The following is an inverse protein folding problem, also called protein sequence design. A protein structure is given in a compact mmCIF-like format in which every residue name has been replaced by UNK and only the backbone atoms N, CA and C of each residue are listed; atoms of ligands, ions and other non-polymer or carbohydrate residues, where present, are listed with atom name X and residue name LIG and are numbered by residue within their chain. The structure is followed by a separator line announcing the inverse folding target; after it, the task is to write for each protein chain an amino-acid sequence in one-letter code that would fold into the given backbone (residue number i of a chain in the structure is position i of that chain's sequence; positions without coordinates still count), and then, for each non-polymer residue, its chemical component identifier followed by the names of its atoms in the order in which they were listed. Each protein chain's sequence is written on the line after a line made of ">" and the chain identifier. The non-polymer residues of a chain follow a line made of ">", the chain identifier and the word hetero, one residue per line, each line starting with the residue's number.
data_IF_704601700533
#
_entry.id   IF_704601700533
#
_cell.length_a   1.000
_cell.length_b   1.000
_cell.length_c   1.000
_cell.angle_alpha   90.00
_cell.angle_beta   90.00
_cell.angle_gamma   90.00
#
_symmetry.space_group_name_H-M   'P 1'
#
loop_
_entity.id
_entity.type
_entity.pdbx_description
1 polymer ?
#
# COMPACT_ATOMS: atom_id res chain seq x y z
N UNK A 1 3.54 10.07 -11.31
CA UNK A 1 2.91 11.75 -11.56
C UNK A 1 3.28 12.19 -9.89
N UNK A 2 3.51 13.31 -9.88
CA UNK A 2 3.94 14.23 -9.02
C UNK A 2 3.19 14.88 -8.26
N UNK A 3 1.61 14.56 -8.03
CA UNK A 3 0.66 15.13 -7.39
C UNK A 3 0.50 14.64 -5.78
N UNK A 4 1.42 14.80 -4.69
CA UNK A 4 0.45 14.40 -3.33
C UNK A 4 -1.02 15.09 -3.66
N UNK A 5 -1.81 14.74 -2.72
CA UNK A 5 -2.87 15.10 -2.14
C UNK A 5 -3.28 16.04 -1.10
N UNK A 6 -1.78 16.14 -0.97
CA UNK A 6 -1.59 17.39 0.23
C UNK A 6 -0.18 18.04 0.02
N UNK A 7 0.62 17.95 -0.62
CA UNK A 7 2.08 18.35 -0.96
C UNK A 7 1.75 19.57 -2.22
N UNK A 8 0.70 20.33 -2.81
CA UNK A 8 1.18 20.84 -3.61
C UNK A 8 0.15 22.18 -3.12
N UNK A 9 1.43 23.24 -2.35
CA UNK A 9 0.73 24.43 -1.72
C UNK A 9 0.53 25.58 -2.87
N UNK A 10 -0.49 26.36 -2.19
CA UNK A 10 -0.77 27.00 -3.38
C UNK A 10 -0.97 27.42 -4.96
N UNK A 11 -1.10 25.91 -4.81
CA UNK A 11 -1.93 25.51 -6.08
C UNK A 11 -3.24 24.80 -6.07
N UNK A 12 -4.23 25.22 -6.80
CA UNK A 12 -5.47 25.22 -7.13
C UNK A 12 -6.14 23.51 -6.95
N UNK A 13 -7.15 23.15 -6.32
CA UNK A 13 -7.69 21.79 -6.35
C UNK A 13 -7.37 20.88 -7.47
N UNK A 14 -7.36 21.83 -9.37
CA UNK A 14 -7.45 21.02 -10.37
C UNK A 14 -5.96 20.88 -10.48
N UNK A 15 -5.10 21.16 -9.62
CA UNK A 15 -3.74 19.92 -9.49
C UNK A 15 -3.51 19.02 -8.39
N UNK A 16 -4.03 18.88 -7.65
CA UNK A 16 -4.36 17.53 -6.76
C UNK A 16 -4.99 16.38 -7.56
N UNK A 17 -4.33 15.28 -7.30
CA UNK A 17 -4.75 13.71 -7.63
C UNK A 17 -5.85 13.38 -6.67
N UNK A 18 -6.55 12.82 -7.26
CA UNK A 18 -7.55 12.42 -6.35
C UNK A 18 -8.24 11.31 -7.02
N UNK A 19 -7.89 10.88 -8.13
CA UNK A 19 -8.83 9.77 -9.37
C UNK A 19 -8.04 9.10 -9.95
N UNK A 20 -6.76 9.28 -9.92
CA UNK A 20 -5.26 8.32 -11.08
C UNK A 20 -5.54 7.09 -10.74
N UNK A 21 -5.49 6.42 -9.33
CA UNK A 21 -5.45 5.38 -9.19
C UNK A 21 -6.71 4.79 -9.49
N UNK A 22 -7.94 4.85 -9.65
CA UNK A 22 -9.37 4.83 -9.96
C UNK A 22 -9.14 3.90 -11.46
N UNK A 23 -8.75 5.38 -11.96
CA UNK A 23 -8.41 5.22 -13.29
C UNK A 23 -7.15 4.13 -13.97
N UNK A 24 -6.62 3.89 -13.10
CA UNK A 24 -5.61 3.08 -13.02
C UNK A 24 -6.16 1.73 -13.16
N UNK A 25 -6.82 1.58 -11.94
CA UNK A 25 -7.51 0.32 -11.79
C UNK A 25 -8.72 -0.45 -12.79
N UNK A 26 -9.03 0.38 -13.75
CA UNK A 26 -9.66 0.51 -15.07
C UNK A 26 -9.03 -0.67 -16.00
N UNK A 27 -7.71 -0.48 -15.90
CA UNK A 27 -6.68 -1.02 -17.00
C UNK A 27 -6.19 -2.55 -16.30
N UNK A 28 -6.41 -3.28 -16.99
CA UNK A 28 -6.40 -4.80 -16.56
C UNK A 28 -3.87 -5.00 -15.75
N UNK A 29 -3.60 -4.29 -17.52
CA UNK A 29 -2.26 -4.32 -17.02
C UNK A 29 -1.53 -3.14 -16.63
N UNK A 30 -2.17 -2.33 -15.96
CA UNK A 30 -1.80 -1.28 -15.13
C UNK A 30 -1.52 -1.69 -14.05
N UNK A 31 -0.11 -1.37 -13.04
CA UNK A 31 -0.02 -1.82 -11.99
C UNK A 31 0.48 -0.66 -11.35
N UNK A 32 -0.51 -0.44 -10.40
CA UNK A 32 -0.73 1.26 -9.73
C UNK A 32 -0.16 0.66 -8.02
N UNK A 33 1.04 1.95 -7.84
CA UNK A 33 1.16 2.10 -6.52
C UNK A 33 1.18 3.67 -6.15
N UNK A 34 0.91 3.82 -4.78
CA UNK A 34 1.20 5.28 -3.54
C UNK A 34 1.83 4.97 -2.39
N UNK A 35 3.35 4.51 -3.28
CA UNK A 35 4.56 4.84 -2.35
C UNK A 35 4.31 5.85 -0.99
N UNK A 36 4.65 5.62 0.45
CA UNK A 36 5.27 6.61 1.17
C UNK A 36 7.02 7.21 1.03
N UNK A 37 7.90 6.07 1.02
CA UNK A 37 9.01 6.15 1.37
C UNK A 37 9.64 5.70 0.38
N UNK A 38 11.34 6.26 0.05
CA UNK A 38 11.95 6.14 -0.95
C UNK A 38 12.23 4.66 -0.84
N UNK A 39 12.58 3.53 -0.08
CA UNK A 39 12.61 2.04 0.02
C UNK A 39 11.57 1.19 -0.71
N UNK A 40 10.05 1.82 -0.15
CA UNK A 40 9.35 1.18 -1.06
C UNK A 40 9.16 1.25 -2.85
N UNK A 41 9.10 2.71 -3.18
CA UNK A 41 9.62 3.25 -4.36
C UNK A 41 10.66 2.50 -4.86
N UNK A 42 12.10 2.19 -4.30
CA UNK A 42 13.19 0.95 -5.17
C UNK A 42 12.40 -0.08 -5.33
N UNK A 43 12.07 -0.49 -4.25
CA UNK A 43 11.52 -1.66 -4.72
C UNK A 43 10.47 -2.30 -5.44
N UNK A 44 9.39 -1.17 -5.44
CA UNK A 44 8.72 -1.47 -6.83
C UNK A 44 9.10 -0.99 -8.26
N UNK A 45 10.11 -0.07 -8.20
CA UNK A 45 10.63 -0.07 -9.30
C UNK A 45 11.95 -1.02 -10.01
N UNK A 46 12.42 -1.69 -9.43
CA UNK A 46 12.75 -3.02 -9.08
C UNK A 46 12.11 -4.25 -9.36
N UNK A 47 11.03 -4.36 -9.00
CA UNK A 47 9.84 -5.33 -9.31
C UNK A 47 9.72 -4.87 -10.80
N UNK A 48 9.35 -3.96 -11.00
CA UNK A 48 8.40 -3.39 -12.52
C UNK A 48 9.92 -3.58 -13.68
N UNK A 49 10.90 -3.60 -13.40
CA UNK A 49 12.07 -3.74 -14.08
C UNK A 49 12.33 -5.37 -14.51
N UNK A 50 12.16 -6.20 -13.61
CA UNK A 50 12.38 -7.25 -13.45
C UNK A 50 11.42 -7.72 -14.35
N UNK A 51 9.86 -7.75 -14.26
CA UNK A 51 8.70 -7.98 -14.66
C UNK A 51 8.77 -7.45 -16.43
N UNK A 52 8.40 -6.63 -16.54
CA UNK A 52 8.83 -5.95 -17.84
C UNK A 52 10.08 -6.19 -18.53
N UNK A 53 10.89 -6.14 -18.13
CA UNK A 53 12.46 -6.28 -19.04
C UNK A 53 13.14 -7.81 -19.27
N UNK A 54 13.10 -8.36 -17.52
CA UNK A 54 13.65 -9.52 -17.38
C UNK A 54 12.64 -10.77 -17.71
N UNK A 55 10.83 -10.48 -17.43
CA UNK A 55 9.96 -11.79 -17.90
C UNK A 55 9.21 -11.51 -18.65
N UNK A 56 9.49 -9.73 -19.44
CA UNK A 56 8.71 -9.47 -20.85
C UNK A 56 7.36 -9.67 -20.29
N UNK A 57 6.94 -9.45 -19.40
CA UNK A 57 5.22 -9.66 -18.86
C UNK A 57 4.87 -8.36 -19.83
N UNK A 58 3.44 -8.17 -20.01
CA UNK A 58 2.66 -7.13 -20.74
C UNK A 58 2.00 -6.19 -19.47
N UNK A 59 3.02 -5.60 -18.88
CA UNK A 59 2.81 -4.72 -17.84
C UNK A 59 3.10 -3.33 -18.21
N UNK A 60 2.52 -2.94 -17.59
CA UNK A 60 3.22 -1.49 -17.30
C UNK A 60 2.88 -0.21 -15.90
N UNK A 61 3.76 0.54 -15.58
CA UNK A 61 3.32 1.01 -13.51
C UNK A 61 2.89 2.46 -13.63
N UNK A 62 2.00 2.69 -12.69
CA UNK A 62 1.65 3.81 -12.50
C UNK A 62 1.89 4.50 -11.03
N UNK A 63 3.04 4.96 -10.81
CA UNK A 63 3.11 5.10 -9.68
C UNK A 63 3.08 6.21 -9.32
N UNK A 64 2.56 7.19 -8.40
CA UNK A 64 2.58 8.63 -7.58
C UNK A 64 3.82 9.01 -6.71
N UNK A 65 4.36 10.10 -6.80
CA UNK A 65 5.33 10.26 -6.14
C UNK A 65 5.37 11.51 -5.42
N UNK A 66 5.73 11.77 -4.41
CA UNK A 66 5.31 13.25 -3.35
C UNK A 66 6.22 14.22 -3.57
N UNK A 67 6.11 15.98 -3.78
CA UNK A 67 6.48 16.42 -4.29
C UNK A 67 6.71 17.40 -2.73
N UNK A 68 7.30 16.39 -1.60
CA UNK A 68 7.85 17.13 -0.39
C UNK A 68 8.86 16.18 0.11
N UNK A 69 9.62 17.19 1.01
CA UNK A 69 10.93 16.60 1.39
C UNK A 69 10.73 16.43 2.58
N UNK A 70 11.01 15.20 2.90
CA UNK A 70 11.05 14.38 4.65
C UNK A 70 12.03 13.15 5.02
N UNK A 71 12.15 13.00 5.96
CA UNK A 71 13.03 12.23 6.35
C UNK A 71 12.41 10.58 6.01
N UNK A 72 13.39 9.73 5.23
CA UNK A 72 12.95 8.48 4.94
C UNK A 72 13.69 7.17 5.96
N UNK A 73 12.86 6.76 7.07
CA UNK A 73 13.77 5.51 7.85
C UNK A 73 14.12 4.13 6.32
N UNK A 74 14.99 4.17 7.49
CA UNK A 74 15.41 2.47 6.53
C UNK A 74 14.56 1.88 6.51
N UNK A 75 14.36 0.43 5.45
CA UNK A 75 13.53 0.12 4.83
C UNK A 75 13.60 -1.41 6.09
N UNK A 76 12.63 -1.58 7.29
CA UNK A 76 12.81 -2.82 7.73
C UNK A 76 12.68 -4.09 6.50
N UNK A 77 13.35 -4.92 7.90
CA UNK A 77 13.55 -6.55 7.38
C UNK A 77 12.42 -7.08 7.08
N UNK A 78 12.23 -7.75 5.47
CA UNK A 78 11.22 -8.78 5.35
C UNK A 78 10.20 -7.87 4.73
N UNK A 79 10.45 -6.74 4.25
CA UNK A 79 9.29 -6.20 4.05
C UNK A 79 8.35 -6.12 2.67
N UNK A 80 9.46 -6.68 1.25
CA UNK A 80 9.80 -6.60 0.46
C UNK A 80 8.88 -6.91 -0.83
N UNK A 81 8.05 -8.11 0.38
CA UNK A 81 6.90 -9.12 -0.59
C UNK A 81 5.70 -8.10 -0.35
N UNK A 82 5.33 -7.95 0.87
CA UNK A 82 4.71 -6.45 0.86
C UNK A 82 4.03 -5.50 0.22
N UNK A 83 5.59 -4.78 0.47
CA UNK A 83 5.66 -3.58 -0.69
C UNK A 83 4.89 -3.97 -2.10
N UNK A 84 5.83 -5.28 -2.33
CA UNK A 84 5.17 -5.48 -3.63
C UNK A 84 3.30 -6.07 -4.07
N UNK A 85 3.09 -6.49 -2.77
CA UNK A 85 1.48 -6.91 -3.15
C UNK A 85 0.70 -6.07 -2.53
N UNK A 86 1.02 -5.14 -2.05
CA UNK A 86 0.34 -3.92 -1.73
C UNK A 86 0.16 -3.09 -0.20
N UNK A 87 0.85 -3.97 0.55
CA UNK A 87 0.79 -3.81 2.57
C UNK A 87 1.37 -4.45 3.07
N UNK A 88 1.81 -3.80 3.99
CA UNK A 88 2.99 -4.31 4.93
C UNK A 88 3.07 -3.78 6.52
N UNK A 89 3.08 -4.49 7.26
CA UNK A 89 3.37 -4.05 8.91
C UNK A 89 4.39 -2.87 9.17
N UNK A 90 4.42 -1.41 9.09
CA UNK A 90 5.44 -0.83 9.57
C UNK A 90 5.72 -0.80 10.78
N UNK A 91 4.63 -0.57 11.79
CA UNK A 91 5.67 -0.54 13.13
C UNK A 91 3.73 -1.91 13.89
N UNK A 92 4.47 -2.23 14.72
CA UNK A 92 3.89 -3.10 15.62
C UNK A 92 3.43 -2.68 16.70
N UNK A 93 2.28 -2.48 17.52
CA UNK A 93 1.49 -2.21 18.69
C UNK A 93 2.36 -2.96 19.84
N UNK A 94 2.70 -1.87 20.54
CA UNK A 94 3.61 -2.24 21.69
C UNK A 94 2.87 -3.05 22.76
N UNK A 95 1.70 -3.32 22.37
CA UNK A 95 0.85 -4.22 23.45
C UNK A 95 -0.32 -5.38 22.75
N UNK A 96 -0.04 -6.55 22.89
CA UNK A 96 -1.00 -7.54 22.37
C UNK A 96 -2.62 -7.69 22.55
N UNK A 97 -3.10 -6.29 23.23
CA UNK A 97 -4.50 -6.10 23.62
C UNK A 97 -5.07 -5.77 22.64
N UNK A 98 -5.12 -6.66 21.68
CA UNK A 98 -6.32 -5.92 20.57
C UNK A 98 -6.42 -4.94 20.09
N UNK A 99 -4.65 -4.72 19.36
CA UNK A 99 -4.45 -2.77 18.89
C UNK A 99 -5.30 -2.48 17.67
N UNK A 100 -5.61 -1.15 17.57
CA UNK A 100 -6.33 -0.45 16.59
C UNK A 100 -5.27 -0.65 15.41
N UNK A 101 -5.77 -1.18 14.37
CA UNK A 101 -4.67 -1.46 12.52
C UNK A 101 -4.93 0.01 12.12
N UNK A 102 -4.34 0.46 12.15
CA UNK A 102 -3.73 1.79 11.19
C UNK A 102 -3.72 2.10 10.00
N UNK A 103 -4.38 2.00 8.69
CA UNK A 103 -3.50 2.10 7.58
C UNK A 103 -3.54 3.37 7.14
N UNK A 104 -2.46 3.55 5.91
CA UNK A 104 -1.99 4.71 5.52
C UNK A 104 -0.99 4.19 4.11
N UNK A 105 -1.40 5.44 3.33
CA UNK A 105 -0.91 5.32 1.82
C UNK A 105 -0.65 6.29 1.42
N UNK A 106 0.79 6.73 0.98
CA UNK A 106 1.62 8.06 0.37
C UNK A 106 1.48 9.22 1.28
N UNK A 107 1.07 10.28 0.97
CA UNK A 107 0.79 11.33 1.63
C UNK A 107 0.61 11.25 3.10
N UNK A 108 -0.65 10.12 3.29
CA UNK A 108 -1.30 10.22 4.21
C UNK A 108 -0.54 9.03 5.40
N UNK A 109 0.41 8.04 4.93
CA UNK A 109 1.09 7.59 5.77
C UNK A 109 1.89 8.15 7.04
N UNK A 110 2.24 9.44 7.00
CA UNK A 110 3.20 10.09 7.64
C UNK A 110 1.82 10.69 8.83
N UNK A 111 0.94 10.93 8.78
CA UNK A 111 -0.36 11.63 9.41
C UNK A 111 -1.00 10.07 10.35
N UNK A 112 -1.00 8.76 9.47
CA UNK A 112 -1.43 7.57 10.53
C UNK A 112 -0.27 7.41 11.50
N UNK A 113 1.19 7.87 10.88
CA UNK A 113 2.24 7.58 12.29
C UNK A 113 2.10 8.36 13.03
N UNK A 114 1.97 9.88 12.95
CA UNK A 114 1.00 10.80 14.08
C UNK A 114 0.15 10.36 14.94
N UNK A 115 -0.92 9.75 13.97
CA UNK A 115 -2.02 9.41 15.02
C UNK A 115 -1.76 8.14 15.62
N UNK A 116 -1.10 7.36 15.37
CA UNK A 116 -0.38 5.86 16.27
C UNK A 116 0.02 6.33 17.64
N UNK A 117 1.26 7.82 17.52
CA UNK A 117 1.68 7.75 18.48
C UNK A 117 0.39 8.51 19.32
N UNK A 118 -0.01 9.45 18.77
CA UNK A 118 -1.34 10.07 19.96
C UNK A 118 -2.22 9.08 20.70
N UNK A 119 -2.83 8.25 19.72
CA UNK A 119 -3.23 6.90 20.71
C UNK A 119 -2.58 6.22 21.62
N UNK A 120 -1.07 6.03 21.31
CA UNK A 120 -0.25 5.24 22.41
C UNK A 120 -0.16 6.18 23.33
N UNK A 121 -0.26 7.49 23.37
CA UNK A 121 -0.20 8.70 24.43
C UNK A 121 -1.34 8.31 25.25
N UNK A 122 -2.41 7.54 25.12
CA UNK A 122 -3.72 7.80 25.51
C UNK A 122 -3.63 6.36 25.76
N UNK A 123 -2.85 5.63 25.78
CA UNK A 123 -2.57 3.84 26.24
C UNK A 123 -3.49 3.52 25.63
N UNK A 124 -3.48 3.45 24.28
CA UNK A 124 -4.76 2.90 22.87
C UNK A 124 -3.44 2.62 22.19
N UNK A 125 -2.99 0.99 22.30
CA UNK A 125 -2.24 0.10 21.45
C UNK A 125 -2.54 0.20 19.95
N UNK A 126 -1.27 1.15 19.09
CA UNK A 126 -2.01 1.18 17.43
C UNK A 126 -0.76 0.41 16.93
N UNK A 127 -1.23 -0.40 15.45
CA UNK A 127 -0.01 -0.76 14.26
C UNK A 127 -0.41 -0.05 13.52
N UNK A 128 0.89 0.42 12.86
CA UNK A 128 0.62 1.17 11.23
C UNK A 128 1.10 0.37 10.57
N UNK A 129 0.27 0.57 9.52
CA UNK A 129 0.47 -0.36 8.01
C UNK A 129 0.96 0.68 7.02
N UNK A 130 1.77 0.16 6.42
CA UNK A 130 1.51 1.13 5.07
C UNK A 130 0.87 0.39 3.93
N UNK A 131 0.11 0.66 3.19
CA UNK A 131 -0.60 0.63 1.81
C UNK A 131 0.21 1.01 0.90
N UNK A 132 0.94 0.67 0.12
CA UNK A 132 1.70 0.89 -1.23
C UNK A 132 0.76 0.46 -1.98
N UNK A 133 -0.19 -0.05 -2.77
CA UNK A 133 -1.11 -0.80 -3.16
C UNK A 133 -2.33 -1.17 -2.96
N UNK A 134 -3.60 -0.38 -2.50
CA UNK A 134 -5.28 -0.42 -2.63
C UNK A 134 -5.26 -1.60 -3.93
N UNK A 135 -4.88 -1.08 -5.08
CA UNK A 135 -5.10 -1.74 -6.90
C UNK A 135 -4.82 -3.24 -6.34
N UNK A 136 -3.87 -3.40 -6.17
CA UNK A 136 -3.14 -4.60 -6.15
C UNK A 136 -3.73 -5.49 -4.84
N UNK A 137 -3.96 -5.31 -4.24
CA UNK A 137 -4.96 -5.80 -2.89
C UNK A 137 -6.63 -5.91 -3.53
N UNK A 138 -6.74 -5.34 -4.08
CA UNK A 138 -8.30 -5.52 -4.82
C UNK A 138 -7.92 -6.23 -5.99
N UNK A 139 -7.04 -6.78 -6.36
CA UNK A 139 -7.10 -8.07 -7.69
C UNK A 139 -6.90 -9.34 -7.11
N UNK A 140 -6.28 -9.54 -6.27
CA UNK A 140 -5.91 -10.29 -5.27
C UNK A 140 -7.23 -11.01 -4.61
N UNK A 141 -7.76 -9.84 -4.31
CA UNK A 141 -9.12 -10.34 -3.60
C UNK A 141 -10.35 -10.69 -4.52
N UNK A 142 -10.44 -10.04 -5.72
CA UNK A 142 -11.34 -10.56 -6.73
C UNK A 142 -10.51 -11.39 -7.39
N UNK A 143 -9.38 -12.20 -7.61
CA UNK A 143 -8.68 -13.27 -7.84
C UNK A 143 -9.54 -14.38 -7.22
N UNK A 144 -9.09 -14.43 -5.61
CA UNK A 144 -9.58 -15.14 -4.86
C UNK A 144 -10.79 -15.45 -5.14
N UNK A 145 -11.99 -14.32 -5.19
CA UNK A 145 -13.29 -14.67 -4.84
C UNK A 145 -13.24 -15.79 -6.34
N UNK A 146 -12.94 -15.19 -7.28
CA UNK A 146 -13.01 -15.98 -9.08
C UNK A 146 -12.81 -17.19 -8.54
N UNK A 147 -11.82 -17.42 -7.95
CA UNK A 147 -10.99 -19.03 -7.52
C UNK A 147 -12.19 -19.79 -7.05
N UNK A 148 -12.94 -18.90 -6.27
CA UNK A 148 -13.67 -19.95 -5.41
C UNK A 148 -14.82 -20.13 -5.70
N UNK A 149 -15.41 -19.37 -6.74
CA UNK A 149 -16.49 -19.66 -7.40
C UNK A 149 -16.30 -20.38 -8.88
N UNK A 150 -15.10 -20.20 -9.32
CA UNK A 150 -15.07 -21.14 -10.74
C UNK A 150 -14.48 -22.63 -10.20
N UNK A 151 -14.60 -22.98 -8.64
CA UNK A 151 -14.27 -24.08 -8.13
C UNK A 151 -15.66 -24.84 -7.51
N UNK A 152 -16.70 -24.09 -7.68
CA UNK A 152 -17.94 -24.79 -6.55
C UNK A 152 -18.07 -24.15 -5.26
N UNK A 153 -17.04 -23.40 -4.96
CA UNK A 153 -16.54 -23.51 -3.45
C UNK A 153 -15.64 -24.75 -2.80
N UNK A 154 -15.05 -25.42 -3.81
CA UNK A 154 -13.94 -26.60 -3.52
C UNK A 154 -12.35 -25.54 -3.08
N UNK A 155 -12.16 -24.85 -4.16
CA UNK A 155 -10.99 -23.86 -3.22
C UNK A 155 -11.57 -22.60 -2.77
N UNK A 156 -11.02 -21.89 -1.49
CA UNK A 156 -11.39 -21.20 -1.14
C UNK A 156 -10.16 -19.94 -0.48
N UNK A 157 -9.13 -19.37 -1.40
CA UNK A 157 -7.90 -18.93 -0.90
C UNK A 157 -8.49 -17.61 -0.63
N UNK A 158 -7.49 -17.44 0.64
CA UNK A 158 -7.93 -15.97 1.55
C UNK A 158 -6.88 -14.54 1.04
N UNK A 159 -7.75 -14.11 0.35
CA UNK A 159 -7.15 -12.32 0.24
C UNK A 159 -5.73 -12.43 0.93
N UNK A 160 -4.65 -11.63 0.79
CA UNK A 160 -3.66 -11.30 1.37
C UNK A 160 -3.93 -10.04 2.27
N UNK A 161 -4.43 -9.29 2.12
CA UNK A 161 -4.84 -8.55 2.92
C UNK A 161 -5.62 -8.86 4.47
N UNK A 162 -6.52 -9.80 3.53
CA UNK A 162 -7.15 -10.88 5.05
C UNK A 162 -6.14 -11.57 6.02
N UNK A 163 -4.97 -12.29 5.51
CA UNK A 163 -4.20 -12.84 5.85
C UNK A 163 -2.87 -11.96 6.91
N UNK A 164 -2.56 -10.75 6.60
CA UNK A 164 -2.27 -9.73 7.35
C UNK A 164 -2.70 -9.37 8.25
N UNK A 165 -3.99 -8.61 8.47
CA UNK A 165 -4.95 -8.19 8.95
C UNK A 165 -4.96 -9.55 10.11
N UNK A 166 -5.38 -10.55 10.06
CA UNK A 166 -5.80 -11.65 10.83
C UNK A 166 -4.66 -11.62 11.99
N UNK A 167 -3.40 -11.77 11.47
CA UNK A 167 -2.59 -12.31 12.65
C UNK A 167 -2.14 -10.80 13.23
N UNK A 168 -2.40 -9.99 13.73
CA UNK A 168 -2.49 -9.07 14.07
C UNK A 168 -3.86 -8.22 15.63
N UNK A 169 -4.92 -9.45 15.76
CA UNK A 169 -5.31 -9.47 16.34
C UNK A 169 -5.21 -9.84 17.49
#
# INVERSE_FOLDING_TARGET
>A
ATSGRTTLNGEGLQHQDGHSHILASTIPNCISYDPTYAYELAVIIQDGMKRMYEKKEKVFYYITSLNENYVHPAMPEGVEEGIRRGIYRLREAASNNKPVQLLGSGAILRQVEQAAEWLNSKDIAASVWSVTSYNELRRDGLACERETMLSGGERNPEPYVTTQLKHSQ
#
